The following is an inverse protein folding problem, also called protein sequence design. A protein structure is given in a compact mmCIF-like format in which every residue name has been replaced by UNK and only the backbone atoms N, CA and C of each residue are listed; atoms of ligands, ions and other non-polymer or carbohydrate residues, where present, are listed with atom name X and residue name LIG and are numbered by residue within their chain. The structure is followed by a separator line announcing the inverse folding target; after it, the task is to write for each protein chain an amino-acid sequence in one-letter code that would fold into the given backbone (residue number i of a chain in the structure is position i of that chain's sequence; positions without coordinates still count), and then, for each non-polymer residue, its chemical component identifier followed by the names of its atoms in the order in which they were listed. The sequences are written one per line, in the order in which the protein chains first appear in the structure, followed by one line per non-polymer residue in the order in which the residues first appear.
data_IF_578239050900
#
_entry.id   IF_578239050900
#
_cell.length_a   1.000
_cell.length_b   1.000
_cell.length_c   1.000
_cell.angle_alpha   90.00
_cell.angle_beta   90.00
_cell.angle_gamma   90.00
#
_symmetry.space_group_name_H-M   'P 1'
#
loop_
_entity.id
_entity.type
_entity.pdbx_description
1 polymer ?
#
# COMPACT_ATOMS: atom_id res chain seq x y z
N UNK A 1 3.94 -8.87 -15.66
CA UNK A 1 5.49 -9.10 -15.48
C UNK A 1 6.57 -8.53 -14.96
N UNK A 2 7.42 -9.15 -14.49
CA UNK A 2 7.79 -8.52 -12.96
C UNK A 2 9.13 -7.91 -13.70
N UNK A 3 8.98 -6.66 -13.38
CA UNK A 3 9.96 -5.34 -13.83
C UNK A 3 11.35 -5.68 -12.79
N UNK A 4 12.32 -5.73 -13.64
CA UNK A 4 14.39 -5.74 -12.47
C UNK A 4 14.15 -3.97 -11.44
N UNK A 5 14.23 -4.30 -10.40
CA UNK A 5 14.18 -3.10 -9.81
C UNK A 5 14.95 -1.56 -10.18
N UNK A 6 15.99 -2.19 -10.94
CA UNK A 6 17.08 -1.19 -11.28
C UNK A 6 16.62 -0.83 -12.37
N UNK A 7 15.53 -1.09 -12.87
CA UNK A 7 15.03 -0.18 -14.16
C UNK A 7 14.05 0.37 -13.71
N UNK A 8 13.04 -0.22 -12.92
CA UNK A 8 12.42 0.27 -11.95
C UNK A 8 12.28 1.73 -11.30
N UNK A 9 13.52 1.68 -10.46
CA UNK A 9 14.03 2.68 -10.06
C UNK A 9 14.47 3.94 -11.07
N UNK A 10 14.85 3.62 -12.33
CA UNK A 10 15.49 4.20 -13.02
C UNK A 10 13.82 5.03 -13.86
N UNK A 11 12.84 4.59 -13.79
CA UNK A 11 11.52 5.21 -14.52
C UNK A 11 11.01 5.97 -13.26
N UNK A 12 11.29 6.07 -11.84
CA UNK A 12 11.14 6.68 -10.87
C UNK A 12 12.05 7.77 -10.90
N UNK A 13 12.42 7.79 -11.02
CA UNK A 13 13.58 9.57 -11.40
C UNK A 13 13.26 9.84 -12.42
N UNK A 14 13.11 9.53 -13.25
CA UNK A 14 12.78 10.24 -14.67
C UNK A 14 11.19 10.93 -14.26
N UNK A 15 10.74 10.23 -13.21
CA UNK A 15 9.24 10.77 -13.09
C UNK A 15 9.64 11.93 -11.49
N UNK A 16 10.40 12.37 -11.54
CA UNK A 16 10.67 12.93 -10.06
C UNK A 16 9.84 14.12 -10.23
N UNK A 17 8.81 14.89 -9.57
CA UNK A 17 8.18 16.14 -9.05
C UNK A 17 9.00 17.52 -9.70
N UNK A 18 9.95 17.28 -9.20
CA UNK A 18 10.96 18.68 -9.58
C UNK A 18 11.65 18.26 -11.08
N UNK A 19 12.02 18.98 -12.13
CA UNK A 19 12.59 18.89 -13.22
C UNK A 19 13.77 18.63 -12.80
N UNK A 20 14.45 19.60 -12.33
CA UNK A 20 15.92 19.68 -11.87
C UNK A 20 16.48 17.97 -11.11
N UNK A 21 15.80 17.10 -10.58
CA UNK A 21 15.76 16.23 -10.23
C UNK A 21 16.00 14.59 -10.85
N UNK A 22 15.34 14.91 -12.00
CA UNK A 22 15.24 14.24 -13.73
C UNK A 22 16.64 13.84 -14.12
N UNK A 23 16.89 12.50 -14.17
CA UNK A 23 18.95 12.69 -14.92
C UNK A 23 18.34 12.94 -16.41
N UNK A 24 19.68 13.47 -17.04
CA UNK A 24 19.98 13.78 -18.19
C UNK A 24 19.70 12.61 -18.84
N UNK A 25 19.65 12.99 -20.36
CA UNK A 25 19.21 11.72 -21.61
C UNK A 25 21.08 11.57 -21.73
N UNK A 26 22.15 11.64 -21.39
CA UNK A 26 23.28 11.14 -21.12
C UNK A 26 23.78 10.18 -19.86
N UNK A 27 23.03 10.65 -18.77
CA UNK A 27 23.24 9.80 -17.71
C UNK A 27 22.18 8.54 -17.71
N UNK A 28 20.95 8.62 -18.32
CA UNK A 28 19.73 7.63 -18.56
C UNK A 28 20.85 6.39 -19.54
N UNK A 29 21.13 6.61 -20.40
CA UNK A 29 22.31 5.88 -21.16
C UNK A 29 23.40 5.27 -20.89
N UNK A 30 24.28 6.19 -19.73
CA UNK A 30 25.33 5.47 -19.26
C UNK A 30 24.69 4.27 -18.17
N UNK A 31 23.37 4.50 -17.49
CA UNK A 31 22.75 3.55 -16.95
C UNK A 31 22.35 2.22 -17.44
N UNK A 32 21.54 2.60 -18.07
CA UNK A 32 21.37 1.70 -19.19
C UNK A 32 22.57 0.74 -19.71
N UNK A 33 23.37 1.37 -19.79
CA UNK A 33 25.09 0.48 -20.70
C UNK A 33 25.64 0.03 -19.28
N UNK A 34 25.50 0.38 -18.43
CA UNK A 34 26.10 -0.19 -17.52
C UNK A 34 25.11 -1.95 -16.83
N UNK A 35 23.85 -1.74 -16.72
CA UNK A 35 22.95 -2.75 -16.27
C UNK A 35 23.08 -3.89 -17.58
N UNK A 36 23.05 -2.96 -19.10
CA UNK A 36 23.37 -4.17 -20.29
C UNK A 36 24.64 -5.38 -19.74
N UNK A 37 25.65 -4.77 -19.24
CA UNK A 37 26.98 -5.06 -19.03
C UNK A 37 27.22 -5.67 -17.58
N UNK A 38 26.08 -5.95 -16.71
CA UNK A 38 25.38 -6.54 -15.53
C UNK A 38 24.75 -7.01 -15.70
N UNK A 39 24.67 -8.51 -16.00
CA UNK A 39 22.98 -9.10 -16.06
C UNK A 39 22.62 -9.29 -14.80
N UNK A 40 23.65 -9.43 -13.66
CA UNK A 40 22.98 -10.01 -11.96
C UNK A 40 22.19 -8.83 -11.52
N UNK A 41 22.71 -7.54 -11.69
CA UNK A 41 22.14 -6.28 -11.27
C UNK A 41 20.57 -6.19 -11.70
N UNK A 42 20.11 -7.00 -13.05
CA UNK A 42 18.43 -7.54 -13.35
C UNK A 42 18.25 -8.53 -13.06
N UNK A 43 18.34 -9.26 -12.36
CA UNK A 43 17.96 -10.65 -11.40
C UNK A 43 16.65 -10.14 -10.28
N UNK A 44 17.04 -9.15 -9.40
CA UNK A 44 16.05 -8.53 -8.26
C UNK A 44 14.75 -8.10 -9.54
N UNK A 45 14.17 -8.79 -9.39
CA UNK A 45 12.28 -8.00 -10.10
C UNK A 45 11.61 -7.75 -9.18
N UNK A 46 11.31 -6.82 -9.46
CA UNK A 46 9.88 -5.98 -8.30
C UNK A 46 8.37 -6.74 -8.93
N UNK A 47 7.97 -7.76 -8.05
CA UNK A 47 6.97 -8.47 -8.38
C UNK A 47 5.83 -7.11 -8.73
N UNK A 48 4.89 -7.66 -10.03
CA UNK A 48 4.13 -6.54 -10.40
C UNK A 48 2.37 -7.13 -9.63
N UNK A 49 2.47 -6.29 -9.26
CA UNK A 49 1.02 -6.46 -8.35
C UNK A 49 0.01 -7.18 -9.03
N UNK A 50 -0.14 -7.53 -10.48
CA UNK A 50 -0.95 -8.60 -11.30
C UNK A 50 -1.06 -9.96 -11.11
N UNK A 51 -1.04 -9.91 -9.87
CA UNK A 51 -0.90 -11.87 -9.30
C UNK A 51 -1.23 -11.67 -7.71
N UNK A 52 -1.16 -9.80 -6.91
CA UNK A 52 -1.53 -10.04 -5.70
C UNK A 52 -2.48 -8.40 -5.61
N UNK A 53 -3.33 -8.67 -5.32
CA UNK A 53 -4.49 -7.59 -5.20
C UNK A 53 -3.95 -6.76 -3.52
N UNK A 54 -2.57 -7.17 -3.05
CA UNK A 54 -2.46 -7.15 -1.79
C UNK A 54 -1.05 -5.93 -1.14
N UNK A 55 -0.74 -5.53 -2.22
CA UNK A 55 0.47 -4.27 -2.13
C UNK A 55 0.01 -3.14 -2.76
N UNK A 56 -0.72 -2.53 -1.98
CA UNK A 56 -0.72 -0.75 -2.29
C UNK A 56 0.22 -0.92 -0.72
N UNK A 57 1.11 0.28 -0.47
CA UNK A 57 1.58 0.53 0.81
C UNK A 57 2.76 0.35 0.72
N UNK A 58 3.80 0.73 -0.42
CA UNK A 58 4.89 0.35 -0.07
C UNK A 58 5.29 2.09 0.50
N UNK A 59 4.91 2.73 1.41
CA UNK A 59 5.00 3.88 1.90
C UNK A 59 4.88 4.15 3.60
N UNK A 60 4.76 2.73 3.87
CA UNK A 60 4.31 2.59 5.59
C UNK A 60 4.90 1.15 6.08
N UNK A 61 6.38 1.67 6.12
CA UNK A 61 7.56 0.99 7.10
C UNK A 61 7.39 2.52 8.52
N UNK A 62 6.76 2.85 8.43
CA UNK A 62 6.88 4.01 9.61
C UNK A 62 5.63 4.15 10.25
N UNK A 63 4.10 3.77 10.16
CA UNK A 63 3.51 3.65 11.08
C UNK A 63 2.62 2.55 11.50
N UNK A 64 3.13 1.37 11.99
CA UNK A 64 2.32 0.67 12.80
C UNK A 64 2.08 1.03 14.22
N UNK A 65 1.63 2.01 14.00
CA UNK A 65 1.06 2.41 15.06
C UNK A 65 -0.83 2.71 15.30
N UNK A 66 -1.62 2.17 15.59
CA UNK A 66 -3.15 2.67 15.83
C UNK A 66 -3.14 3.65 16.71
N UNK A 67 -3.50 4.75 15.69
CA UNK A 67 -3.53 6.06 16.87
C UNK A 67 -4.92 6.23 17.00
N UNK A 68 -5.89 6.14 15.86
CA UNK A 68 -7.21 6.37 16.14
C UNK A 68 -8.23 5.52 15.39
N UNK A 69 -9.19 5.10 15.37
CA UNK A 69 -10.08 4.16 13.90
C UNK A 69 -10.51 5.34 12.96
N UNK A 70 -10.72 6.86 13.15
CA UNK A 70 -10.82 7.43 12.15
C UNK A 70 -9.34 7.34 11.21
N UNK A 71 -8.16 8.23 11.37
CA UNK A 71 -6.90 8.05 10.93
C UNK A 71 -6.64 6.55 10.31
N UNK A 72 -6.93 5.65 11.09
CA UNK A 72 -6.98 3.73 10.59
C UNK A 72 -7.81 4.12 9.21
N UNK A 73 -9.44 4.26 9.28
CA UNK A 73 -10.05 4.65 7.93
C UNK A 73 -10.01 5.95 7.26
N UNK A 74 -9.39 6.45 7.17
CA UNK A 74 -8.58 7.64 6.38
C UNK A 74 -7.39 7.07 5.61
N UNK A 75 -6.71 6.49 6.29
CA UNK A 75 -5.13 5.50 5.76
C UNK A 75 -5.70 4.62 4.89
N UNK A 76 -6.64 3.78 4.58
CA UNK A 76 -7.27 2.53 4.12
C UNK A 76 -8.43 3.10 2.87
N UNK A 77 -8.54 4.36 2.55
CA UNK A 77 -9.66 5.39 2.34
C UNK A 77 -10.99 5.23 2.23
N UNK A 78 -11.58 4.53 3.51
CA UNK A 78 -12.79 4.21 3.77
C UNK A 78 -13.40 5.28 5.32
N UNK A 79 -12.64 6.55 4.82
CA UNK A 79 -13.20 7.69 5.81
C UNK A 79 -15.08 7.69 6.83
N UNK A 80 -15.43 7.31 4.94
CA UNK A 80 -17.02 7.38 4.67
C UNK A 80 -17.68 7.02 6.22
N UNK A 81 -17.08 5.83 6.49
CA UNK A 81 -17.66 4.98 7.08
C UNK A 81 -16.98 5.33 8.85
N UNK A 82 -16.43 6.32 8.93
CA UNK A 82 -15.74 6.62 10.45
C UNK A 82 -17.22 6.62 11.27
N UNK A 83 -18.30 7.30 10.66
CA UNK A 83 -19.83 7.40 11.90
C UNK A 83 -20.12 6.03 12.25
N UNK A 84 -20.36 5.08 11.20
CA UNK A 84 -20.71 3.72 11.77
C UNK A 84 -19.64 3.24 12.45
N UNK A 85 -18.35 3.06 12.53
CA UNK A 85 -17.82 2.68 13.43
C UNK A 85 -17.79 3.46 14.84
N UNK A 86 -17.86 4.61 14.91
CA UNK A 86 -18.43 5.57 16.49
C UNK A 86 -19.38 4.88 16.54
N UNK A 87 -20.60 4.47 16.27
CA UNK A 87 -21.92 4.30 16.46
C UNK A 87 -21.51 3.00 17.28
N UNK A 88 -20.92 1.97 16.74
CA UNK A 88 -20.59 0.50 16.79
C UNK A 88 -19.42 0.52 18.01
N UNK A 89 -19.06 1.48 18.48
CA UNK A 89 -18.06 1.75 19.64
C UNK A 89 -16.61 0.97 19.10
N UNK A 90 -16.27 1.24 18.03
CA UNK A 90 -15.46 0.40 17.64
C UNK A 90 -13.88 1.40 17.72
N UNK A 91 -13.35 1.52 18.71
CA UNK A 91 -12.59 2.54 18.80
C UNK A 91 -10.87 2.10 19.06
N UNK A 92 -10.88 0.72 19.72
CA UNK A 92 -9.80 0.04 19.52
C UNK A 92 -9.15 -0.67 18.54
N UNK A 93 -7.46 -0.81 18.46
CA UNK A 93 -7.24 -1.87 17.66
C UNK A 93 -7.51 -3.67 17.26
N UNK A 94 -7.59 -3.88 18.45
CA UNK A 94 -8.09 -5.07 18.79
C UNK A 94 -9.55 -5.56 18.79
N UNK A 95 -10.65 -4.67 18.48
CA UNK A 95 -11.75 -4.61 18.23
C UNK A 95 -12.07 -4.65 16.74
N UNK A 96 -11.21 -4.23 16.16
CA UNK A 96 -11.20 -3.95 14.29
C UNK A 96 -10.55 -5.13 14.03
N UNK A 97 -9.40 -5.70 14.67
CA UNK A 97 -8.81 -6.90 14.10
C UNK A 97 -9.60 -8.01 14.23
N UNK A 98 -10.74 -7.82 15.01
CA UNK A 98 -11.90 -8.98 15.03
C UNK A 98 -12.98 -9.21 14.17
N UNK A 99 -12.71 -7.81 13.23
CA UNK A 99 -14.16 -7.73 12.76
C UNK A 99 -14.61 -8.54 11.95
N UNK A 100 -15.93 -8.61 11.78
CA UNK A 100 -16.41 -9.93 10.71
C UNK A 100 -17.32 -9.37 9.85
N UNK A 101 -17.67 -10.26 8.58
CA UNK A 101 -18.38 -9.81 7.06
C UNK A 101 -19.78 -9.58 7.45
N UNK A 102 -20.02 -9.95 8.37
CA UNK A 102 -21.21 -9.97 9.24
C UNK A 102 -21.75 -8.82 9.95
N UNK A 103 -21.13 -8.34 10.69
CA UNK A 103 -20.72 -6.94 11.54
C UNK A 103 -20.72 -6.07 10.91
N UNK A 104 -19.98 -5.69 9.46
CA UNK A 104 -20.07 -4.85 8.60
C UNK A 104 -21.50 -4.56 8.03
N UNK A 105 -21.85 -5.59 7.66
CA UNK A 105 -23.19 -5.55 7.11
C UNK A 105 -24.65 -5.18 7.76
N UNK A 106 -24.30 -5.56 9.23
CA UNK A 106 -24.97 -5.01 10.36
C UNK A 106 -24.79 -3.36 10.67
N UNK A 107 -23.58 -3.25 10.30
CA UNK A 107 -23.53 -1.48 10.85
C UNK A 107 -23.78 -0.50 9.30
N UNK A 108 -24.37 -1.54 8.18
CA UNK A 108 -24.77 -1.17 6.93
C UNK A 108 -23.74 -0.49 5.91
N UNK A 109 -22.54 -1.22 6.14
CA UNK A 109 -21.18 -1.17 5.05
C UNK A 109 -21.38 -2.83 4.67
N UNK A 110 -22.28 -2.88 3.19
CA UNK A 110 -22.74 -3.48 1.99
C UNK A 110 -22.07 -3.81 1.18
N UNK A 111 -20.70 -2.95 0.27
CA UNK A 111 -20.29 -3.09 -0.67
C UNK A 111 -19.30 -4.28 -0.37
N UNK A 112 -19.35 -5.28 -0.90
CA UNK A 112 -18.33 -6.42 -0.91
C UNK A 112 -17.11 -5.61 -0.79
N UNK A 113 -16.88 -5.16 -1.98
CA UNK A 113 -15.27 -4.78 -1.89
C UNK A 113 -14.67 -3.88 -0.93
N UNK A 114 -15.83 -3.13 -0.55
CA UNK A 114 -15.07 -2.40 1.17
C UNK A 114 -15.07 -3.18 1.92
N UNK A 115 -16.20 -3.87 2.25
CA UNK A 115 -15.97 -5.30 3.58
C UNK A 115 -14.68 -5.59 3.20
N UNK A 116 -14.08 -6.50 1.96
CA UNK A 116 -12.82 -7.20 1.72
C UNK A 116 -11.90 -6.23 1.78
N UNK A 117 -11.57 -5.23 1.73
CA UNK A 117 -10.68 -4.02 1.92
C UNK A 117 -10.60 -3.89 3.65
N UNK A 118 -11.51 -3.18 3.72
CA UNK A 118 -12.07 -3.47 5.73
C UNK A 118 -11.01 -4.46 6.37
N UNK A 119 -11.45 -5.74 6.22
CA UNK A 119 -11.08 -6.99 6.70
C UNK A 119 -9.90 -7.19 6.81
N UNK A 120 -9.04 -7.17 5.27
CA UNK A 120 -7.89 -7.35 5.15
C UNK A 120 -7.08 -6.78 5.92
N UNK A 121 -7.29 -5.06 5.91
CA UNK A 121 -6.33 -4.17 6.45
C UNK A 121 -6.66 -4.36 7.98
N UNK A 122 -8.11 -4.83 8.04
CA UNK A 122 -8.34 -5.33 9.94
C UNK A 122 -7.43 -6.51 10.38
N UNK A 123 -6.98 -7.14 9.80
CA UNK A 123 -6.38 -8.39 9.87
C UNK A 123 -4.74 -8.05 10.42
N UNK A 124 -4.13 -7.12 9.83
CA UNK A 124 -3.27 -6.39 9.59
C UNK A 124 -2.22 -5.88 11.30
N UNK A 125 -3.40 -5.09 11.84
CA UNK A 125 -3.81 -4.93 13.25
C UNK A 125 -3.85 -5.78 14.49
N UNK A 126 -3.89 -7.32 14.20
CA UNK A 126 -3.65 -8.27 15.01
C UNK A 126 -2.22 -8.45 15.01
N UNK A 127 -1.28 -7.76 14.16
CA UNK A 127 0.60 -7.94 14.39
C UNK A 127 0.89 -7.19 14.79
N UNK A 128 0.32 -6.18 15.44
CA UNK A 128 0.70 -4.87 16.35
C UNK A 128 0.58 -5.04 17.42
N UNK A 129 -0.14 -6.14 17.91
CA UNK A 129 -0.48 -6.79 19.43
C UNK A 129 0.28 -8.29 19.86
#
# INVERSE_FOLDING_TARGET
MDCPEALYQLMLDCWQKQRTHRPTFSSIVSTLDNLARQPQALLTTRNSPENDGSHILEGQRGHNIFISTDLWLENIKMSRYSQHFNEANLVTAQQISRLTAQQLSDMGITLVGHQKKILHQARQLDTII
#
